data_IF_389860404949
#
_entry.id   IF_389860404949
#
_cell.length_a   1.000
_cell.length_b   1.000
_cell.length_c   1.000
_cell.angle_alpha   90.00
_cell.angle_beta   90.00
_cell.angle_gamma   90.00
#
_symmetry.space_group_name_H-M   'P 1'
#
loop_
_entity.id
_entity.type
_entity.pdbx_description
1 polymer ?
#
# COMPACT_ATOMS: atom_id res chain seq x y z
N UNK A 1 1.89 11.00 -6.65
CA UNK A 1 0.90 11.03 -5.68
C UNK A 1 1.86 10.55 -3.96
N UNK A 2 1.02 11.72 -3.28
CA UNK A 2 1.74 11.82 -1.77
C UNK A 2 1.34 10.51 -0.98
N UNK A 3 1.99 10.39 0.43
CA UNK A 3 2.31 9.78 1.23
C UNK A 3 1.42 10.61 2.49
N UNK A 4 0.51 9.88 3.43
CA UNK A 4 0.02 9.95 4.91
C UNK A 4 1.53 10.56 5.70
N UNK A 5 2.87 10.26 5.17
CA UNK A 5 3.85 10.74 5.91
C UNK A 5 4.96 11.37 4.24
N UNK A 6 4.63 12.30 4.72
CA UNK A 6 6.05 13.27 4.33
C UNK A 6 7.07 12.50 3.62
N UNK A 7 7.92 12.13 5.16
CA UNK A 7 9.16 11.00 4.93
C UNK A 7 9.18 9.98 3.91
N UNK A 8 7.68 9.46 3.97
CA UNK A 8 7.86 8.36 3.19
C UNK A 8 7.46 8.89 1.56
N UNK A 9 6.95 10.03 1.39
CA UNK A 9 6.78 10.32 0.02
C UNK A 9 7.98 10.45 -1.20
N UNK A 10 8.76 10.57 -0.92
CA UNK A 10 9.61 10.25 -2.29
C UNK A 10 10.02 8.69 -2.39
N UNK A 11 9.85 7.48 -1.12
CA UNK A 11 9.79 5.80 -1.63
C UNK A 11 8.74 5.59 -2.39
N UNK A 12 7.21 6.31 -1.69
CA UNK A 12 6.16 6.36 -2.43
C UNK A 12 6.44 6.37 -4.14
N UNK A 13 7.11 7.78 -4.68
CA UNK A 13 6.62 8.10 -5.61
C UNK A 13 7.79 7.45 -6.49
N UNK A 14 9.10 6.69 -5.86
CA UNK A 14 9.90 5.80 -6.38
C UNK A 14 8.86 4.34 -7.06
N UNK A 15 8.48 3.82 -6.25
CA UNK A 15 7.20 2.85 -6.43
C UNK A 15 6.35 2.89 -7.37
N UNK A 16 5.87 4.26 -7.54
CA UNK A 16 4.78 4.05 -8.17
C UNK A 16 5.42 4.31 -9.75
N UNK A 17 6.75 4.84 -9.59
CA UNK A 17 7.64 4.86 -10.74
C UNK A 17 7.68 3.47 -11.36
N UNK A 18 8.41 2.87 -10.71
CA UNK A 18 8.71 1.59 -10.78
C UNK A 18 7.95 0.56 -11.34
N UNK A 19 6.62 0.32 -10.24
CA UNK A 19 5.40 -0.34 -10.63
C UNK A 19 4.73 -0.13 -11.88
N UNK A 20 4.68 1.57 -12.74
CA UNK A 20 4.56 1.32 -13.32
C UNK A 20 4.94 1.13 -15.20
N UNK A 21 6.60 1.24 -14.97
CA UNK A 21 8.10 1.16 -15.66
C UNK A 21 8.41 -0.16 -15.87
N UNK A 22 8.14 -1.33 -14.47
CA UNK A 22 8.59 -2.46 -14.55
C UNK A 22 7.55 -3.62 -14.31
N UNK A 23 7.12 -3.25 -12.94
CA UNK A 23 6.10 -4.78 -12.83
C UNK A 23 4.71 -4.76 -13.95
N UNK A 24 4.16 -3.37 -14.40
CA UNK A 24 3.22 -3.40 -15.22
C UNK A 24 3.82 -4.21 -17.01
N UNK A 25 4.72 -3.95 -17.29
CA UNK A 25 5.48 -4.30 -18.59
C UNK A 25 6.41 -5.47 -18.08
N UNK A 26 6.02 -6.91 -17.28
CA UNK A 26 6.19 -7.82 -16.70
C UNK A 26 7.30 -8.03 -16.52
N UNK A 27 8.44 -6.97 -15.99
CA UNK A 27 9.22 -6.90 -14.96
C UNK A 27 9.55 -7.13 -13.78
N UNK A 28 9.18 -8.47 -13.27
CA UNK A 28 9.16 -8.74 -11.98
C UNK A 28 10.46 -9.36 -11.69
N UNK A 29 11.57 -8.49 -11.24
CA UNK A 29 12.58 -8.23 -9.98
C UNK A 29 12.19 -8.33 -8.93
N UNK A 30 11.87 -9.52 -8.14
CA UNK A 30 11.19 -9.33 -7.02
C UNK A 30 12.07 -8.81 -5.99
N UNK A 31 13.34 -9.36 -6.15
CA UNK A 31 14.48 -8.64 -5.00
C UNK A 31 14.51 -7.20 -4.64
N UNK A 32 14.96 -6.39 -5.61
CA UNK A 32 14.85 -4.82 -5.04
C UNK A 32 13.50 -4.30 -4.10
N UNK A 33 11.81 -4.80 -4.81
CA UNK A 33 10.70 -4.29 -4.43
C UNK A 33 10.63 -4.86 -2.81
N UNK A 34 11.10 -6.28 -2.30
CA UNK A 34 10.40 -6.41 -1.06
C UNK A 34 11.28 -5.30 -0.20
N UNK A 35 12.21 -5.14 -0.26
CA UNK A 35 13.05 -4.34 0.88
C UNK A 35 12.57 -3.21 1.03
N UNK A 36 12.28 -2.59 -0.38
CA UNK A 36 11.82 -1.31 -0.64
C UNK A 36 10.73 -1.35 -0.01
N UNK A 37 9.71 -2.13 -0.42
CA UNK A 37 8.55 -2.68 0.33
C UNK A 37 8.60 -2.47 1.66
N UNK A 38 9.73 -3.09 2.62
CA UNK A 38 9.06 -3.35 3.76
C UNK A 38 9.58 -2.13 4.47
N UNK A 39 10.27 -1.59 3.80
CA UNK A 39 11.05 -0.16 4.71
C UNK A 39 9.80 1.07 4.17
N UNK A 40 8.72 1.17 3.40
CA UNK A 40 7.49 1.99 2.97
C UNK A 40 7.18 1.55 3.51
N UNK A 41 6.63 0.07 4.34
CA UNK A 41 5.30 -0.51 5.28
C UNK A 41 5.43 -0.25 6.55
N UNK A 42 7.20 -0.34 6.94
CA UNK A 42 7.19 0.63 8.39
C UNK A 42 7.33 1.70 8.33
N UNK A 43 7.67 2.49 7.21
CA UNK A 43 7.59 4.10 7.49
C UNK A 43 6.36 4.66 7.36
N UNK A 44 5.25 3.45 6.90
CA UNK A 44 3.62 3.96 6.68
C UNK A 44 2.87 3.43 8.50
N UNK A 45 3.17 2.43 8.88
CA UNK A 45 2.98 1.94 10.26
C UNK A 45 3.12 3.15 11.35
N UNK A 46 4.17 4.17 11.04
CA UNK A 46 4.64 4.61 11.83
C UNK A 46 3.74 6.43 12.19
N UNK A 47 3.03 6.40 11.03
CA UNK A 47 1.84 7.45 10.70
C UNK A 47 0.33 6.83 10.80
N UNK A 48 -0.04 5.75 10.79
CA UNK A 48 -1.07 5.14 10.22
C UNK A 48 -1.74 4.91 11.93
N UNK A 49 -1.22 5.22 12.86
CA UNK A 49 -1.78 4.89 14.12
C UNK A 49 -3.10 6.08 14.67
N UNK A 50 -3.75 5.95 13.56
CA UNK A 50 -4.96 6.67 13.56
C UNK A 50 -6.12 5.98 12.14
N UNK A 51 -5.60 5.30 11.42
CA UNK A 51 -6.42 4.99 10.98
C UNK A 51 -6.31 2.99 10.53
N UNK A 52 -7.97 2.52 11.15
CA UNK A 52 -7.89 1.27 10.97
C UNK A 52 -7.99 0.23 10.06
N UNK A 53 -6.79 0.16 9.56
CA UNK A 53 -6.15 -1.32 8.96
C UNK A 53 -6.30 -2.53 9.43
N UNK A 54 -5.73 -2.42 10.59
CA UNK A 54 -5.96 -4.12 11.11
C UNK A 54 -7.39 -4.76 10.99
N UNK A 55 -7.55 -5.93 10.23
CA UNK A 55 -8.57 -6.88 10.66
C UNK A 55 -9.84 -6.44 9.12
N UNK A 56 -9.15 -5.66 8.03
CA UNK A 56 -9.58 -5.37 7.13
C UNK A 56 -9.43 -7.14 6.25
N UNK A 57 -10.50 -7.77 5.76
CA UNK A 57 -10.49 -8.94 4.75
C UNK A 57 -9.64 -8.31 3.68
N UNK A 58 -9.20 -8.80 3.07
CA UNK A 58 -8.57 -8.62 1.36
C UNK A 58 -9.74 -8.67 0.67
N UNK A 59 -9.84 -7.82 -0.37
CA UNK A 59 -10.82 -7.81 -1.21
C UNK A 59 -12.67 -7.96 -0.67
N UNK A 60 -12.11 -7.47 0.70
CA UNK A 60 -13.58 -7.52 1.37
C UNK A 60 -14.72 -8.82 1.28
N UNK A 61 -13.96 -9.83 1.56
CA UNK A 61 -14.51 -11.02 1.93
C UNK A 61 -15.67 -11.49 3.19
N UNK A 62 -15.11 -10.55 4.21
CA UNK A 62 -15.83 -10.38 5.69
C UNK A 62 -16.47 -9.01 5.48
N UNK A 63 -17.07 -8.37 4.61
CA UNK A 63 -17.74 -7.35 4.78
C UNK A 63 -18.89 -7.71 3.95
N UNK A 64 -20.07 -7.82 5.18
CA UNK A 64 -21.42 -8.12 5.17
C UNK A 64 -21.66 -6.76 4.66
N UNK A 65 -23.02 -6.80 3.08
CA UNK A 65 -23.43 -5.35 2.64
C UNK A 65 -24.58 -5.15 3.78
N UNK A 66 -24.32 -3.68 4.17
CA UNK A 66 -25.76 -2.85 4.97
C UNK A 66 -26.89 -3.43 3.72
N UNK A 67 -27.41 -4.48 4.42
CA UNK A 67 -28.94 -4.40 3.90
C UNK A 67 -29.76 -2.99 4.44
N UNK A 68 -30.39 -2.12 3.21
CA UNK A 68 -31.21 -0.89 2.90
C UNK A 68 -32.34 -1.33 3.03
N UNK A 69 -32.53 -1.05 4.54
CA UNK A 69 -33.76 -1.21 5.13
C UNK A 69 -34.82 0.08 4.64
N UNK A 70 -36.08 0.15 3.65
CA UNK A 70 -36.55 0.60 3.34
C UNK A 70 -37.67 1.23 4.93
#
# INVERSE_FOLDING_TARGET
>A
MNSLGEACTDMKRYFSHWFAKKFLRGHCSRVPCIDLFKHYHQCKATKEKEIPGEGLEFMGHGKEKPESSS
#
